data_IF_503934834862
#
_entry.id   IF_503934834862
#
_cell.length_a   1.000
_cell.length_b   1.000
_cell.length_c   1.000
_cell.angle_alpha   90.00
_cell.angle_beta   90.00
_cell.angle_gamma   90.00
#
_symmetry.space_group_name_H-M   'P 1'
#
loop_
_entity.id
_entity.type
_entity.pdbx_description
1 polymer ?
#
# COMPACT_ATOMS: atom_id res chain seq x y z
N UNK A 1 -8.88 8.48 -10.21
CA UNK A 1 -7.34 8.32 -9.60
C UNK A 1 -7.18 6.43 -9.42
N UNK A 2 -6.12 5.70 -9.33
CA UNK A 2 -6.38 3.75 -8.93
C UNK A 2 -6.81 3.79 -8.00
N UNK A 3 -7.06 4.40 -6.46
CA UNK A 3 -7.90 3.85 -5.86
C UNK A 3 -9.56 4.31 -6.03
N UNK A 4 -9.73 5.19 -6.88
CA UNK A 4 -11.37 5.10 -7.38
C UNK A 4 -11.96 3.84 -8.28
N UNK A 5 -10.46 3.84 -8.85
CA UNK A 5 -11.02 2.96 -9.94
C UNK A 5 -10.94 1.46 -9.35
N UNK A 6 -10.69 1.00 -8.22
CA UNK A 6 -10.32 -0.38 -7.28
C UNK A 6 -11.45 -0.24 -6.70
N UNK A 7 -11.78 1.05 -5.98
CA UNK A 7 -13.05 1.19 -5.47
C UNK A 7 -14.78 0.94 -6.10
N UNK A 8 -14.86 1.28 -7.06
CA UNK A 8 -15.42 0.87 -8.14
C UNK A 8 -15.92 -0.42 -8.41
N UNK A 9 -14.76 -0.92 -8.71
CA UNK A 9 -14.51 -2.37 -9.34
C UNK A 9 -14.84 -3.15 -7.80
N UNK A 10 -14.79 -2.99 -6.51
CA UNK A 10 -14.54 -3.58 -5.40
C UNK A 10 -16.47 -3.80 -5.10
N UNK A 11 -17.11 -2.28 -5.12
CA UNK A 11 -18.09 -2.09 -5.07
C UNK A 11 -19.12 -2.59 -5.88
N UNK A 12 -18.96 -2.84 -7.30
CA UNK A 12 -19.80 -4.03 -8.24
C UNK A 12 -19.51 -4.91 -8.20
N UNK A 13 -18.76 -5.51 -8.01
CA UNK A 13 -18.47 -6.89 -7.66
C UNK A 13 -19.31 -7.27 -6.91
N UNK A 14 -19.01 -6.63 -5.36
CA UNK A 14 -19.38 -7.02 -4.14
C UNK A 14 -21.51 -6.98 -4.34
N UNK A 15 -21.95 -6.13 -5.27
CA UNK A 15 -23.25 -5.65 -5.22
C UNK A 15 -23.79 -7.11 -6.48
N UNK A 16 -22.84 -7.90 -6.72
CA UNK A 16 -22.79 -8.37 -7.89
C UNK A 16 -23.56 -10.28 -7.27
N UNK A 17 -22.77 -9.99 -6.29
CA UNK A 17 -22.67 -11.26 -5.62
C UNK A 17 -23.60 -12.04 -5.34
N UNK A 18 -23.85 -13.65 -5.72
CA UNK A 18 -24.95 -14.34 -5.11
C UNK A 18 -25.53 -14.18 -3.64
N UNK A 19 -26.63 -14.09 -3.77
CA UNK A 19 -27.46 -14.21 -2.19
C UNK A 19 -26.95 -15.11 -1.60
N UNK A 20 -26.16 -14.75 -0.02
CA UNK A 20 -26.06 -15.66 0.96
C UNK A 20 -24.53 -15.69 0.83
N UNK A 21 -23.68 -15.32 -0.35
CA UNK A 21 -22.08 -15.37 -0.13
C UNK A 21 -21.64 -13.98 1.09
N UNK A 22 -21.17 -14.95 1.99
CA UNK A 22 -20.22 -13.93 2.54
C UNK A 22 -19.38 -12.98 1.84
N UNK A 23 -18.96 -11.72 1.75
CA UNK A 23 -17.89 -11.04 0.99
C UNK A 23 -16.15 -11.07 1.26
N UNK A 24 -16.03 -11.87 2.46
CA UNK A 24 -15.17 -12.34 3.11
C UNK A 24 -14.53 -13.70 2.02
N UNK A 25 -15.25 -14.16 1.47
CA UNK A 25 -15.00 -15.15 1.54
C UNK A 25 -15.00 -15.47 -0.25
N UNK A 26 -15.13 -14.35 -0.57
CA UNK A 26 -15.11 -13.72 -2.12
C UNK A 26 -12.99 -14.38 -2.44
N UNK A 27 -12.70 -15.26 -3.81
CA UNK A 27 -11.74 -15.83 -3.60
C UNK A 27 -10.27 -15.01 -3.83
N UNK A 28 -10.74 -13.58 -4.77
CA UNK A 28 -10.13 -12.40 -5.05
C UNK A 28 -10.40 -11.25 -4.11
N UNK A 29 -11.38 -10.94 -3.32
CA UNK A 29 -11.99 -9.89 -2.86
C UNK A 29 -11.51 -10.31 -1.19
N UNK A 30 -11.99 -10.97 -1.17
CA UNK A 30 -12.19 -11.69 0.36
C UNK A 30 -10.96 -10.73 1.76
N UNK A 31 -10.18 -11.02 0.78
CA UNK A 31 -8.51 -10.09 1.74
C UNK A 31 -9.01 -8.54 1.68
N UNK A 32 -9.55 -7.95 1.16
CA UNK A 32 -9.19 -6.59 0.40
C UNK A 32 -10.28 -6.26 1.73
N UNK A 33 -11.52 -7.17 1.56
CA UNK A 33 -13.28 -6.77 2.30
C UNK A 33 -12.36 -7.17 3.95
N UNK A 34 -11.69 -7.72 3.94
CA UNK A 34 -11.80 -8.18 5.37
C UNK A 34 -10.77 -7.03 6.30
N UNK A 35 -9.85 -6.37 5.28
CA UNK A 35 -8.56 -5.74 5.81
C UNK A 35 -9.61 -4.34 6.21
N UNK A 36 -10.25 -3.80 4.99
CA UNK A 36 -11.66 -3.01 5.03
C UNK A 36 -12.24 -3.21 6.33
N UNK A 37 -12.86 -4.10 6.55
CA UNK A 37 -13.76 -4.61 7.71
C UNK A 37 -13.36 -3.92 8.55
N UNK A 38 -12.23 -4.46 9.01
CA UNK A 38 -11.32 -4.17 10.07
C UNK A 38 -10.52 -2.89 10.62
N UNK A 39 -10.05 -2.20 9.74
CA UNK A 39 -9.85 -0.68 9.43
C UNK A 39 -10.93 -0.13 10.16
N UNK A 40 -12.30 -0.43 9.49
CA UNK A 40 -13.53 0.33 9.80
C UNK A 40 -14.12 -0.15 11.23
N UNK A 41 -13.66 -1.15 11.81
CA UNK A 41 -14.14 -1.62 13.01
C UNK A 41 -15.39 -2.20 13.32
N UNK A 42 -15.27 -3.20 12.42
CA UNK A 42 -16.85 -4.13 11.79
C UNK A 42 -17.45 -3.81 10.35
N UNK A 43 -17.65 -2.47 10.04
CA UNK A 43 -18.67 -2.28 9.15
C UNK A 43 -17.78 -2.74 7.72
N UNK A 44 -18.64 -2.55 6.42
CA UNK A 44 -18.43 -2.62 5.03
C UNK A 44 -18.76 -1.27 4.51
N UNK A 45 -18.26 -0.80 3.78
CA UNK A 45 -18.47 0.59 3.22
C UNK A 45 -19.75 -0.48 2.17
N UNK A 46 -20.64 1.06 2.17
CA UNK A 46 -21.99 0.76 1.37
C UNK A 46 -22.22 1.26 -0.06
N UNK A 47 -21.71 2.09 -0.38
CA UNK A 47 -21.32 2.99 -1.40
C UNK A 47 -19.85 2.81 -2.12
N UNK A 48 -19.42 3.43 -3.61
CA UNK A 48 -18.64 3.51 -4.36
C UNK A 48 -17.78 4.72 -3.52
N UNK A 49 -18.23 5.35 -2.78
CA UNK A 49 -17.27 6.65 -2.20
C UNK A 49 -16.88 6.25 -0.64
N UNK A 50 -17.35 5.77 -0.16
CA UNK A 50 -17.31 5.29 1.00
C UNK A 50 -15.87 3.90 1.12
N UNK A 51 -15.91 3.03 -0.44
CA UNK A 51 -15.10 2.03 -0.40
C UNK A 51 -13.82 3.11 -0.83
N UNK A 52 -13.63 4.13 -1.71
CA UNK A 52 -12.35 4.96 -2.25
C UNK A 52 -11.55 5.40 -0.73
N UNK A 53 -12.58 5.83 0.66
CA UNK A 53 -12.38 6.74 0.88
C UNK A 53 -11.78 5.81 2.21
N UNK A 54 -12.09 4.19 2.46
CA UNK A 54 -11.94 3.18 3.30
C UNK A 54 -10.73 2.67 2.59
N UNK A 55 -10.11 2.52 1.53
CA UNK A 55 -8.78 2.30 1.01
C UNK A 55 -8.13 3.49 0.70
N UNK A 56 -8.12 4.59 0.90
CA UNK A 56 -7.33 5.34 0.67
C UNK A 56 -6.40 5.68 1.69
N UNK A 57 -7.54 5.56 3.02
CA UNK A 57 -7.15 5.42 4.42
C UNK A 57 -6.30 3.99 5.03
N UNK A 58 -6.80 3.43 4.43
CA UNK A 58 -5.80 1.82 4.72
C UNK A 58 -4.59 1.98 3.77
N UNK A 59 -4.59 2.52 2.68
CA UNK A 59 -3.25 2.28 2.10
C UNK A 59 -2.27 3.50 3.16
N UNK A 60 -2.85 4.42 2.95
CA UNK A 60 -2.48 5.66 3.97
C UNK A 60 -1.99 5.19 5.46
N UNK A 61 -2.59 4.52 6.31
CA UNK A 61 -2.46 3.63 7.33
C UNK A 61 -0.89 2.84 7.43
N UNK A 62 -0.86 2.28 6.29
CA UNK A 62 0.10 1.09 6.43
C UNK A 62 1.43 1.55 5.69
N UNK A 63 1.35 2.91 5.10
CA UNK A 63 2.63 3.20 4.92
C UNK A 63 2.69 4.41 6.43
N UNK A 64 2.06 4.97 7.28
CA UNK A 64 2.35 5.64 7.87
C UNK A 64 2.86 4.87 9.26
N UNK A 65 2.05 3.70 9.28
CA UNK A 65 2.55 2.70 10.49
C UNK A 65 4.37 1.58 9.60
N UNK A 66 4.46 1.75 8.76
CA UNK A 66 6.01 1.14 7.77
C UNK A 66 6.83 2.81 8.35
N UNK A 67 6.66 3.68 8.01
CA UNK A 67 7.57 4.57 8.59
C UNK A 67 7.63 4.87 10.23
N UNK A 68 6.88 4.46 10.98
CA UNK A 68 7.25 4.46 12.05
C UNK A 68 7.36 3.33 12.97
N UNK A 69 7.37 2.05 11.85
CA UNK A 69 8.39 0.79 11.75
C UNK A 69 9.93 0.71 11.92
N UNK A 70 9.49 1.07 10.75
CA UNK A 70 11.44 0.93 9.60
C UNK A 70 11.92 2.23 9.45
N UNK A 71 11.43 3.22 9.55
CA UNK A 71 11.43 5.07 9.45
C UNK A 71 11.41 4.75 7.64
N UNK A 72 11.55 6.03 7.58
CA UNK A 72 11.77 6.42 6.29
C UNK A 72 13.13 5.98 5.12
N UNK A 73 12.96 6.28 3.78
CA UNK A 73 14.14 5.88 3.13
C UNK A 73 14.86 7.24 3.21
N UNK A 74 16.62 6.54 2.94
CA UNK A 74 17.64 7.72 2.90
C UNK A 74 18.29 7.38 2.25
N UNK A 75 18.88 8.60 1.63
CA UNK A 75 20.15 8.80 0.35
C UNK A 75 21.89 9.32 1.35
N UNK A 76 22.63 8.77 0.43
CA UNK A 76 23.90 9.07 1.14
C UNK A 76 24.60 9.51 0.06
N UNK A 77 25.53 10.80 -0.36
CA UNK A 77 26.44 10.64 -1.26
C UNK A 77 27.48 10.07 -1.01
N UNK A 78 28.06 9.07 -2.28
CA UNK A 78 28.96 8.63 -2.12
C UNK A 78 30.61 9.26 -2.57
N UNK A 79 30.66 9.92 -3.65
CA UNK A 79 31.13 10.47 -4.52
C UNK A 79 30.43 11.95 -5.19
N UNK A 80 31.01 12.49 -6.26
CA UNK A 80 30.49 13.72 -7.11
C UNK A 80 29.50 13.11 -8.40
N UNK A 81 29.56 11.85 -8.38
CA UNK A 81 28.44 11.07 -9.42
C UNK A 81 28.03 9.75 -8.63
N UNK A 82 27.88 9.74 -7.63
CA UNK A 82 27.29 8.49 -7.29
C UNK A 82 26.63 8.74 -5.99
N UNK A 83 25.40 7.97 -5.78
CA UNK A 83 24.67 8.03 -4.37
C UNK A 83 24.12 6.97 -3.98
N UNK A 84 23.78 6.73 -3.05
CA UNK A 84 23.19 5.13 -2.63
C UNK A 84 21.84 5.67 -1.96
N UNK A 85 20.85 5.21 -2.06
CA UNK A 85 19.43 5.32 -1.36
C UNK A 85 19.06 4.06 -0.57
N UNK A 86 18.65 3.90 0.67
CA UNK A 86 18.80 2.42 1.37
C UNK A 86 17.34 2.91 2.47
N UNK A 87 16.47 1.72 2.86
CA UNK A 87 15.74 1.90 4.12
C UNK A 87 15.97 -0.06 4.87
N UNK A 88 15.58 0.25 5.95
CA UNK A 88 15.19 -1.29 5.93
C UNK A 88 13.57 -1.44 6.33
N UNK A 89 13.26 -2.31 5.96
CA UNK A 89 11.63 -2.52 5.42
C UNK A 89 11.33 -3.85 5.38
N UNK A 90 10.19 -4.40 5.14
CA UNK A 90 10.30 -5.89 4.65
C UNK A 90 10.89 -6.60 3.64
N UNK A 91 11.09 -7.85 4.31
CA UNK A 91 12.30 -8.33 3.38
C UNK A 91 13.87 -7.80 4.04
N UNK A 92 13.92 -7.08 5.06
CA UNK A 92 14.75 -6.71 5.21
C UNK A 92 16.07 -5.26 4.75
N UNK A 93 17.49 -5.42 4.87
CA UNK A 93 18.03 -4.33 4.24
C UNK A 93 17.81 -3.82 2.83
N UNK A 94 17.62 -2.90 2.25
CA UNK A 94 17.69 -2.70 0.82
C UNK A 94 18.66 -1.48 0.95
N UNK A 95 19.35 -1.60 -0.20
CA UNK A 95 20.13 -0.45 -1.20
C UNK A 95 20.15 -0.57 -2.83
N UNK A 96 19.80 1.02 -3.27
CA UNK A 96 20.22 0.91 -4.74
C UNK A 96 21.22 2.07 -5.04
N UNK A 97 22.05 2.21 -6.15
CA UNK A 97 22.92 3.02 -6.14
C UNK A 97 22.80 3.82 -7.21
N UNK A 98 22.97 5.00 -7.74
CA UNK A 98 22.12 5.60 -8.90
C UNK A 98 23.31 7.07 -9.19
N UNK A 99 23.18 7.56 -10.11
CA UNK A 99 23.92 8.54 -10.83
C UNK A 99 24.08 10.20 -9.96
N UNK A 100 22.86 10.29 -9.10
CA UNK A 100 22.14 11.48 -8.27
C UNK A 100 21.62 11.07 -6.93
N UNK A 101 21.66 12.08 -5.81
CA UNK A 101 21.06 11.71 -4.60
C UNK A 101 19.71 11.55 -5.08
N UNK A 102 18.93 12.46 -5.82
CA UNK A 102 17.29 12.53 -6.42
C UNK A 102 16.92 11.09 -6.84
N UNK A 103 18.00 10.70 -7.91
CA UNK A 103 17.42 9.32 -8.21
C UNK A 103 17.05 8.13 -7.64
N UNK A 104 18.63 8.29 -6.84
CA UNK A 104 18.65 7.20 -5.90
C UNK A 104 17.82 7.32 -4.69
N UNK A 105 17.27 8.87 -4.12
CA UNK A 105 16.26 8.48 -3.24
C UNK A 105 15.08 7.99 -3.91
N UNK A 106 14.62 8.32 -5.15
CA UNK A 106 13.29 8.08 -5.58
C UNK A 106 13.08 6.66 -5.65
N UNK A 107 14.33 5.80 -5.63
CA UNK A 107 14.50 4.50 -6.05
C UNK A 107 13.84 4.19 -5.10
N UNK A 108 14.78 4.10 -3.74
CA UNK A 108 14.23 3.27 -2.56
C UNK A 108 13.19 4.20 -1.94
N UNK A 109 12.32 4.87 -2.49
CA UNK A 109 11.20 5.35 -1.76
C UNK A 109 10.05 4.38 -2.44
N UNK A 110 10.50 4.12 -4.14
CA UNK A 110 9.19 3.46 -5.06
C UNK A 110 9.51 1.90 -4.17
N UNK A 111 10.68 1.64 -3.80
CA UNK A 111 10.82 -0.06 -3.52
C UNK A 111 10.59 -0.15 -1.95
N UNK A 112 10.37 0.68 -1.33
CA UNK A 112 10.14 0.99 0.28
C UNK A 112 8.39 0.57 0.33
N UNK A 113 7.75 1.83 -0.53
CA UNK A 113 5.98 1.40 -0.18
C UNK A 113 5.39 0.08 -1.12
N UNK A 114 6.67 0.08 -2.28
CA UNK A 114 6.28 -1.06 -2.89
C UNK A 114 6.32 -2.58 -1.92
N UNK A 115 7.31 -3.07 -1.00
CA UNK A 115 7.43 -3.70 0.04
C UNK A 115 6.23 -3.46 1.37
N UNK A 116 5.92 -2.23 1.29
CA UNK A 116 5.20 -2.16 2.50
C UNK A 116 3.97 -2.69 1.74
N UNK A 117 3.01 -2.55 0.66
CA UNK A 117 2.10 -3.20 0.38
C UNK A 117 2.27 -4.47 0.00
N UNK A 118 3.35 -4.94 -0.31
CA UNK A 118 3.06 -6.35 -0.45
C UNK A 118 3.69 -7.78 -0.29
N UNK A 119 4.05 -7.26 1.13
CA UNK A 119 5.46 -7.89 1.87
C UNK A 119 4.90 -7.54 3.72
N UNK A 120 4.01 -6.74 3.64
CA UNK A 120 3.87 -6.09 5.01
C UNK A 120 2.93 -6.85 6.03
#
# INVERSE_FOLDING_TARGET
MIVSHLARMIHRTLQNLPPGINPEEHPVLGPVVTQVRLHLGGRLPQTEDEWEEALARLLAEIVVAGWDRYRAPGVAQLDEHRAVGSFNGPGGLYTVEASSRREAYMEARREWVYRLLTQG
#
